data_IF_603026871231
#
_entry.id   IF_603026871231
#
_cell.length_a   1.000
_cell.length_b   1.000
_cell.length_c   1.000
_cell.angle_alpha   90.00
_cell.angle_beta   90.00
_cell.angle_gamma   90.00
#
_symmetry.space_group_name_H-M   'P 1'
#
loop_
_entity.id
_entity.type
_entity.pdbx_description
1 polymer ?
#
# COMPACT_ATOMS: atom_id res chain seq x y z
N UNK A 1 -5.19 28.20 -13.32
CA UNK A 1 -5.50 27.14 -12.42
C UNK A 1 -3.78 27.03 -12.02
N UNK A 2 -3.55 26.20 -11.01
CA UNK A 2 -2.34 25.68 -10.56
C UNK A 2 -2.22 24.69 -11.75
N UNK A 3 -0.37 24.84 -12.19
CA UNK A 3 -0.03 23.72 -13.10
C UNK A 3 0.04 22.57 -12.65
N UNK A 4 -0.41 21.19 -12.82
CA UNK A 4 -0.29 19.70 -12.53
C UNK A 4 0.04 19.20 -13.79
N UNK A 5 1.31 18.67 -13.40
CA UNK A 5 2.29 18.32 -14.71
C UNK A 5 2.15 16.06 -14.32
N UNK A 6 2.00 16.09 -13.04
CA UNK A 6 1.98 14.64 -12.56
C UNK A 6 1.53 14.38 -10.88
N UNK A 7 0.91 13.16 -11.06
CA UNK A 7 0.54 12.59 -9.54
C UNK A 7 1.03 11.32 -9.34
N UNK A 8 1.46 11.27 -8.44
CA UNK A 8 2.09 10.28 -7.71
C UNK A 8 1.55 9.62 -6.91
N UNK A 9 1.46 8.34 -6.55
CA UNK A 9 0.16 7.32 -5.46
C UNK A 9 1.23 6.96 -4.71
N UNK A 10 0.93 6.75 -3.35
CA UNK A 10 1.39 5.96 -2.49
C UNK A 10 0.63 4.19 -3.00
N UNK A 11 1.53 3.38 -2.51
CA UNK A 11 0.22 1.90 -2.75
C UNK A 11 -0.70 1.30 -1.16
N UNK A 12 -0.15 1.32 -0.16
CA UNK A 12 -0.44 0.76 0.61
C UNK A 12 -1.57 1.86 1.12
N UNK A 13 -2.60 1.28 1.58
CA UNK A 13 -3.88 1.91 2.53
C UNK A 13 -4.05 3.04 1.76
N UNK A 14 -3.35 2.95 -0.20
CA UNK A 14 -3.70 4.24 -1.03
C UNK A 14 -4.72 4.02 -2.00
N UNK A 15 -4.17 2.80 -2.67
CA UNK A 15 -4.74 2.20 -3.77
C UNK A 15 -5.68 1.08 -3.40
N UNK A 16 -5.18 0.50 -2.35
CA UNK A 16 -5.91 -0.75 -1.79
C UNK A 16 -5.96 -0.73 -0.57
N UNK A 17 -6.56 -1.49 0.57
CA UNK A 17 -6.75 -1.60 1.61
C UNK A 17 -5.95 -2.52 2.09
N UNK A 18 -4.64 -2.63 2.63
CA UNK A 18 -3.33 -3.70 2.92
C UNK A 18 -4.06 -4.05 4.33
N UNK A 19 -4.80 -3.62 5.19
CA UNK A 19 -4.96 -3.60 6.30
C UNK A 19 -5.88 -4.82 6.35
N UNK A 20 -7.21 -4.51 5.71
CA UNK A 20 -8.07 -5.65 5.94
C UNK A 20 -7.46 -6.55 4.68
N UNK A 21 -6.80 -6.22 3.79
CA UNK A 21 -5.81 -7.76 3.46
C UNK A 21 -5.24 -8.73 3.69
N UNK A 22 -4.49 -7.66 5.14
CA UNK A 22 -3.72 -8.57 5.49
C UNK A 22 -4.41 -9.05 6.91
N UNK A 23 -5.51 -8.68 7.28
CA UNK A 23 -6.18 -9.23 8.22
C UNK A 23 -6.65 -10.48 7.74
N UNK A 24 -7.81 -10.32 6.71
CA UNK A 24 -7.64 -11.74 5.88
C UNK A 24 -7.41 -12.93 5.69
N UNK A 25 -6.08 -12.62 4.89
CA UNK A 25 -4.97 -13.04 4.86
C UNK A 25 -4.62 -14.31 5.90
N UNK A 26 -4.28 -13.62 7.29
CA UNK A 26 -3.57 -13.46 8.49
C UNK A 26 -4.62 -14.73 9.19
N UNK A 27 -5.79 -14.78 8.95
CA UNK A 27 -6.94 -15.32 9.39
C UNK A 27 -7.20 -16.53 8.71
N UNK A 28 -7.17 -16.03 7.57
CA UNK A 28 -6.82 -18.04 6.55
C UNK A 28 -5.45 -18.80 7.00
N UNK A 29 -4.96 -18.29 6.84
CA UNK A 29 -3.97 -19.25 7.36
C UNK A 29 -4.18 -19.57 9.03
N UNK A 30 -4.07 -19.11 9.53
CA UNK A 30 -4.81 -19.61 11.22
C UNK A 30 -5.57 -20.29 11.22
N UNK A 31 -6.65 -20.47 10.35
CA UNK A 31 -7.42 -21.28 10.21
C UNK A 31 -7.15 -22.50 9.16
N UNK A 32 -6.61 -22.44 8.20
CA UNK A 32 -5.67 -23.80 7.70
C UNK A 32 -4.69 -24.24 8.86
N UNK A 33 -3.70 -23.49 9.30
CA UNK A 33 -2.53 -23.96 10.50
C UNK A 33 -3.72 -24.95 11.70
N UNK A 34 -4.72 -24.43 11.83
CA UNK A 34 -5.54 -25.01 13.01
C UNK A 34 -6.09 -26.79 12.53
N UNK A 35 -6.58 -26.86 11.13
CA UNK A 35 -7.22 -27.63 9.96
C UNK A 35 -6.09 -28.50 9.98
N UNK A 36 -4.56 -28.13 9.80
CA UNK A 36 -3.77 -29.43 9.70
C UNK A 36 -3.22 -29.82 10.94
N UNK A 37 -4.13 -29.45 12.33
CA UNK A 37 -3.83 -30.22 13.56
C UNK A 37 -3.14 -29.49 14.39
N UNK A 38 -3.13 -28.20 15.12
CA UNK A 38 -3.03 -27.34 15.74
C UNK A 38 -3.96 -27.78 17.16
N UNK A 39 -4.03 -27.58 18.33
CA UNK A 39 -4.19 -27.78 19.11
C UNK A 39 -4.41 -26.96 19.83
N UNK A 40 -5.34 -25.34 19.71
CA UNK A 40 -4.84 -23.78 20.24
C UNK A 40 -6.35 -23.20 18.97
N UNK A 41 -6.88 -22.48 20.22
CA UNK A 41 -8.30 -21.52 19.59
C UNK A 41 -7.65 -20.64 18.20
N UNK A 42 -8.91 -20.52 17.40
CA UNK A 42 -8.24 -19.49 16.54
C UNK A 42 -7.86 -18.00 16.75
N UNK A 43 -8.69 -17.46 18.06
CA UNK A 43 -8.21 -16.23 19.11
C UNK A 43 -6.99 -15.88 19.39
N UNK A 44 -6.66 -17.21 20.13
CA UNK A 44 -4.76 -17.58 20.97
C UNK A 44 -4.32 -17.20 19.36
N UNK A 45 -3.97 -18.01 18.84
CA UNK A 45 -3.42 -18.58 17.64
C UNK A 45 -2.94 -16.75 16.81
N UNK A 46 -4.49 -16.41 16.67
CA UNK A 46 -4.24 -14.96 15.80
C UNK A 46 -3.87 -13.46 16.78
N UNK A 47 -4.23 -13.45 17.44
CA UNK A 47 -3.46 -13.04 18.59
C UNK A 47 -1.94 -13.02 18.45
N UNK A 48 -1.70 -13.95 18.98
CA UNK A 48 0.22 -14.33 18.68
C UNK A 48 0.69 -14.03 17.51
N UNK A 49 0.20 -14.29 16.61
CA UNK A 49 0.65 -14.10 15.40
C UNK A 49 0.86 -12.62 15.02
N UNK A 50 -0.31 -11.66 15.12
CA UNK A 50 -0.19 -10.45 15.34
C UNK A 50 0.78 -9.66 16.16
N UNK A 51 1.27 -10.46 17.41
CA UNK A 51 2.40 -10.14 18.16
C UNK A 51 3.50 -10.58 17.35
N UNK A 52 3.79 -11.42 17.09
CA UNK A 52 5.14 -11.75 16.28
C UNK A 52 5.06 -10.94 14.57
N UNK A 53 3.64 -10.49 14.12
CA UNK A 53 3.93 -9.33 13.63
C UNK A 53 4.63 -8.17 13.69
N UNK A 54 4.23 -7.75 14.64
CA UNK A 54 4.48 -6.27 15.06
C UNK A 54 5.77 -6.71 15.79
N UNK A 55 6.35 -7.37 15.94
CA UNK A 55 7.81 -7.86 16.62
C UNK A 55 9.57 -7.85 15.31
N UNK A 56 8.79 -8.93 14.10
CA UNK A 56 9.16 -8.76 13.25
C UNK A 56 9.27 -8.22 11.90
N UNK A 57 8.44 -7.20 11.99
CA UNK A 57 7.92 -6.26 10.42
C UNK A 57 7.32 -7.33 9.73
N UNK A 58 6.06 -6.97 9.12
CA UNK A 58 6.03 -7.25 7.94
C UNK A 58 6.28 -7.97 6.95
N UNK A 59 7.90 -7.32 6.60
CA UNK A 59 8.29 -8.11 5.64
C UNK A 59 9.57 -9.41 5.86
N UNK A 60 9.67 -10.09 7.39
CA UNK A 60 9.73 -11.00 7.52
C UNK A 60 9.60 -12.11 7.03
N UNK A 61 9.96 -13.04 6.72
CA UNK A 61 9.45 -14.36 5.18
C UNK A 61 9.47 -15.68 6.96
N UNK A 62 9.20 -15.84 7.54
CA UNK A 62 8.99 -16.85 8.65
C UNK A 62 8.07 -16.34 9.97
N UNK A 63 6.97 -15.59 9.86
CA UNK A 63 6.11 -15.56 10.77
C UNK A 63 5.56 -16.57 11.50
N UNK A 64 5.34 -17.59 10.33
CA UNK A 64 4.55 -18.92 11.13
C UNK A 64 5.35 -19.76 11.88
N UNK A 65 6.88 -19.45 11.75
CA UNK A 65 7.75 -20.91 12.15
C UNK A 65 7.88 -19.88 13.55
N UNK A 66 8.55 -18.56 13.79
CA UNK A 66 8.12 -18.04 14.98
C UNK A 66 6.85 -18.04 15.87
N UNK A 67 5.67 -18.05 15.22
CA UNK A 67 4.43 -18.29 15.47
C UNK A 67 4.49 -19.60 16.59
N UNK A 68 4.98 -20.93 15.52
CA UNK A 68 5.00 -22.18 16.57
C UNK A 68 5.85 -22.74 17.41
N UNK A 69 7.56 -21.62 17.46
CA UNK A 69 7.87 -21.35 18.41
C UNK A 69 7.44 -21.38 19.81
N UNK A 70 6.58 -20.17 19.82
CA UNK A 70 5.92 -19.52 20.75
C UNK A 70 4.93 -20.24 21.66
N UNK A 71 4.17 -21.34 20.66
CA UNK A 71 2.60 -22.15 20.84
C UNK A 71 3.60 -22.82 22.22
N UNK A 72 2.67 -23.33 23.19
CA UNK A 72 3.03 -24.67 24.42
C UNK A 72 3.23 -26.10 23.84
N UNK A 73 3.76 -26.54 24.09
CA UNK A 73 4.73 -27.95 23.31
C UNK A 73 3.39 -29.14 23.10
N UNK A 74 2.00 -28.84 23.96
CA UNK A 74 0.59 -29.08 23.78
C UNK A 74 -0.21 -29.20 22.54
N UNK A 75 0.24 -27.66 22.13
CA UNK A 75 -0.79 -27.48 20.57
C UNK A 75 0.05 -27.85 19.57
N UNK A 76 1.33 -27.99 19.56
CA UNK A 76 2.05 -28.62 18.51
C UNK A 76 2.23 -30.60 18.55
N UNK A 77 1.69 -30.86 19.86
CA UNK A 77 1.54 -32.78 19.91
C UNK A 77 0.93 -33.53 18.97
N UNK A 78 1.98 -34.07 18.26
CA UNK A 78 1.46 -34.78 17.12
C UNK A 78 1.24 -34.68 15.73
N UNK A 79 1.85 -33.36 15.20
CA UNK A 79 1.59 -33.12 14.42
C UNK A 79 2.75 -32.78 13.75
N UNK A 80 2.93 -32.88 12.48
CA UNK A 80 4.08 -32.43 11.49
C UNK A 80 4.37 -30.69 11.26
N UNK A 81 5.17 -30.38 12.12
CA UNK A 81 5.23 -28.89 12.09
C UNK A 81 5.32 -27.79 11.57
N UNK A 82 6.34 -28.61 10.05
CA UNK A 82 6.40 -28.05 8.77
C UNK A 82 5.11 -28.63 8.00
N UNK A 83 4.11 -29.21 7.77
CA UNK A 83 3.26 -29.66 7.03
C UNK A 83 1.66 -27.89 7.69
N UNK A 84 2.44 -27.67 9.09
CA UNK A 84 1.45 -26.58 9.64
C UNK A 84 2.18 -25.16 9.27
N UNK A 85 2.96 -25.01 8.65
CA UNK A 85 3.61 -23.94 8.33
C UNK A 85 3.25 -23.70 7.04
N UNK A 86 3.31 -24.98 6.42
CA UNK A 86 3.48 -24.96 5.14
C UNK A 86 1.96 -24.71 4.49
N UNK A 87 1.07 -25.00 5.21
CA UNK A 87 -0.52 -24.73 5.45
C UNK A 87 -0.92 -23.41 5.24
N UNK A 88 -0.25 -22.38 6.50
CA UNK A 88 -0.55 -21.35 6.45
C UNK A 88 0.10 -20.70 5.62
N UNK A 89 1.39 -21.03 4.86
CA UNK A 89 1.83 -20.16 4.02
C UNK A 89 0.97 -20.27 2.45
N UNK A 90 0.60 -21.63 2.20
CA UNK A 90 -0.71 -22.04 1.10
C UNK A 90 -1.78 -20.75 1.39
N UNK A 91 -2.44 -21.15 2.21
CA UNK A 91 -3.84 -20.44 2.41
C UNK A 91 -3.32 -18.53 2.84
N UNK A 92 -2.35 -17.83 3.22
CA UNK A 92 -1.97 -16.42 2.83
C UNK A 92 -1.90 -16.42 1.79
N UNK A 93 -0.92 -17.15 0.76
CA UNK A 93 -0.95 -16.66 -0.67
C UNK A 93 -1.92 -17.29 -1.83
N UNK A 94 -3.06 -18.02 -1.38
CA UNK A 94 -4.05 -18.15 -1.85
C UNK A 94 -5.05 -16.73 -1.59
N UNK A 95 -4.81 -16.36 -0.43
CA UNK A 95 -5.64 -15.51 0.01
C UNK A 95 -5.20 -14.06 -0.93
N UNK A 96 -4.27 -14.05 -0.56
CA UNK A 96 -3.29 -12.92 -1.61
C UNK A 96 -3.76 -12.83 -3.03
N UNK A 97 -3.62 -14.16 -3.97
CA UNK A 97 -4.16 -14.37 -4.92
C UNK A 97 -5.45 -13.55 -5.65
N UNK A 98 -6.55 -14.06 -4.48
CA UNK A 98 -8.23 -14.12 -4.78
C UNK A 98 -8.07 -12.11 -4.51
N UNK A 99 -8.06 -11.76 -3.96
CA UNK A 99 -8.31 -10.34 -2.34
C UNK A 99 -7.66 -9.64 -3.06
N UNK A 100 -5.77 -9.67 -3.40
CA UNK A 100 -5.40 -8.78 -3.45
C UNK A 100 -5.82 -7.57 -4.74
N UNK A 101 -6.59 -6.29 -4.21
CA UNK A 101 -7.44 -5.96 -5.68
C UNK A 101 -7.35 -4.34 -5.29
N UNK A 102 -7.14 -3.46 -6.51
CA UNK A 102 -7.20 -2.00 -6.15
C UNK A 102 -9.08 -2.12 -5.99
N UNK A 103 -9.25 -0.46 -4.75
CA UNK A 103 -10.57 0.07 -5.10
C UNK A 103 -10.70 0.16 -6.45
N UNK A 104 -12.11 -0.03 -6.51
CA UNK A 104 -12.39 -0.07 -7.92
C UNK A 104 -12.56 1.50 -8.41
N UNK A 105 -12.92 2.78 -7.29
CA UNK A 105 -12.93 4.40 -7.42
C UNK A 105 -11.35 4.04 -7.99
N UNK A 106 -10.58 3.89 -7.54
CA UNK A 106 -9.17 4.01 -8.06
C UNK A 106 -8.53 3.61 -9.44
N UNK A 107 -9.07 2.28 -10.18
CA UNK A 107 -8.84 1.97 -11.47
C UNK A 107 -10.01 2.78 -12.32
N UNK A 108 -11.03 3.75 -11.85
CA UNK A 108 -11.83 4.10 -12.76
C UNK A 108 -11.23 5.49 -12.78
N UNK A 109 -11.05 6.18 -11.60
CA UNK A 109 -10.25 7.44 -11.94
C UNK A 109 -8.85 6.93 -12.83
N UNK A 110 -7.83 6.18 -12.19
CA UNK A 110 -6.48 5.79 -13.08
C UNK A 110 -6.43 5.97 -14.79
N UNK A 111 -7.89 4.85 -14.99
CA UNK A 111 -8.51 4.86 -16.46
C UNK A 111 -8.66 6.10 -16.94
N UNK A 112 -9.62 7.07 -16.68
CA UNK A 112 -10.05 8.81 -16.82
C UNK A 112 -8.77 9.34 -16.99
N UNK A 113 -7.87 9.39 -16.16
CA UNK A 113 -6.78 10.17 -16.13
C UNK A 113 -5.63 9.58 -17.63
N UNK A 114 -5.55 8.47 -17.53
CA UNK A 114 -4.82 7.93 -18.61
C UNK A 114 -5.31 8.54 -19.88
N UNK A 115 -6.87 8.41 -19.97
CA UNK A 115 -7.38 9.41 -21.06
C UNK A 115 -7.60 10.75 -21.21
N UNK A 116 -7.17 11.41 -20.16
CA UNK A 116 -7.23 13.07 -20.12
C UNK A 116 -6.61 13.86 -21.34
N UNK A 117 -7.19 14.77 -21.62
CA UNK A 117 -6.94 15.67 -22.43
C UNK A 117 -5.57 16.29 -22.10
N UNK A 118 -5.44 16.58 -21.05
CA UNK A 118 -3.80 17.15 -20.32
C UNK A 118 -2.91 15.91 -19.99
N UNK A 119 -1.53 15.61 -20.65
CA UNK A 119 -0.66 14.56 -20.42
C UNK A 119 -0.14 14.46 -19.11
N UNK A 120 -1.06 13.92 -18.13
CA UNK A 120 -0.19 13.91 -17.00
C UNK A 120 0.49 12.72 -16.75
N UNK A 121 1.80 12.79 -16.61
CA UNK A 121 2.35 11.67 -15.62
C UNK A 121 2.09 11.04 -14.47
N UNK A 122 1.05 10.28 -14.58
CA UNK A 122 1.02 8.91 -13.77
C UNK A 122 1.58 7.93 -13.00
N UNK A 123 2.30 7.97 -11.59
CA UNK A 123 3.69 7.05 -11.14
C UNK A 123 3.17 6.60 -9.69
N UNK A 124 3.98 6.17 -9.21
CA UNK A 124 4.23 5.39 -7.44
C UNK A 124 5.58 5.88 -7.03
N UNK A 125 5.25 6.10 -5.71
CA UNK A 125 6.46 6.53 -4.64
C UNK A 125 5.89 5.50 -3.54
N UNK A 126 6.54 4.18 -3.03
CA UNK A 126 5.89 3.55 -1.78
C UNK A 126 7.52 2.96 -1.41
N UNK A 127 7.32 2.75 0.19
CA UNK A 127 8.02 2.03 0.77
C UNK A 127 7.99 0.58 0.60
N UNK A 128 9.08 -0.27 0.80
CA UNK A 128 9.17 -1.54 0.88
C UNK A 128 9.85 -2.46 -0.19
N UNK A 129 9.86 -3.56 -0.14
CA UNK A 129 10.78 -4.70 -0.57
C UNK A 129 10.36 -4.18 -2.10
N UNK A 130 11.47 -4.17 -3.23
CA UNK A 130 11.50 -4.19 -4.78
C UNK A 130 9.99 -4.95 -5.22
N UNK A 131 10.69 -6.27 -5.29
CA UNK A 131 9.91 -7.35 -5.82
C UNK A 131 8.72 -7.16 -5.45
N UNK A 132 8.21 -7.32 -3.83
CA UNK A 132 7.11 -7.25 -3.04
C UNK A 132 5.92 -6.31 -3.54
N UNK A 133 6.90 -4.76 -3.55
CA UNK A 133 5.59 -3.49 -4.19
C UNK A 133 5.51 -3.78 -5.44
N UNK A 134 6.34 -4.09 -6.95
CA UNK A 134 6.14 -4.41 -8.01
C UNK A 134 5.12 -5.55 -8.31
N UNK A 135 4.86 -6.68 -7.40
CA UNK A 135 3.82 -7.66 -7.39
C UNK A 135 2.59 -7.14 -7.24
N UNK A 136 2.60 -6.13 -5.74
CA UNK A 136 1.19 -5.59 -6.04
C UNK A 136 0.87 -5.01 -6.98
N UNK A 137 1.79 -3.94 -7.43
CA UNK A 137 1.37 -3.27 -8.89
C UNK A 137 0.88 -4.10 -9.88
N UNK A 138 1.48 -5.10 -10.01
CA UNK A 138 1.04 -6.11 -11.41
C UNK A 138 -0.33 -6.80 -10.94
N UNK A 139 -0.75 -7.31 -9.19
CA UNK A 139 -2.24 -8.10 -9.24
C UNK A 139 -3.07 -7.12 -9.03
N UNK A 140 -2.61 -5.34 -8.68
CA UNK A 140 -3.75 -4.52 -8.46
C UNK A 140 -3.88 -4.13 -10.00
N UNK A 141 -3.42 -4.20 -11.29
CA UNK A 141 -3.57 -4.10 -12.83
C UNK A 141 -3.24 -2.76 -12.68
N UNK A 142 -2.64 -2.02 -12.39
CA UNK A 142 -2.92 -0.46 -12.07
C UNK A 142 -1.61 -0.19 -13.21
N UNK A 143 -0.58 -0.87 -13.38
CA UNK A 143 0.24 -0.95 -14.52
C UNK A 143 0.10 -0.15 -16.24
N UNK A 144 -0.81 -0.23 -16.85
CA UNK A 144 -1.43 -0.28 -17.98
C UNK A 144 -1.29 1.66 -17.56
N UNK A 145 -1.77 1.71 -16.61
CA UNK A 145 -2.20 3.47 -16.39
C UNK A 145 -1.22 4.64 -15.70
N UNK A 146 0.28 3.53 -15.77
CA UNK A 146 1.35 3.99 -15.00
C UNK A 146 2.48 4.31 -16.25
N UNK A 147 3.63 5.55 -15.98
CA UNK A 147 4.57 5.57 -16.68
C UNK A 147 5.70 4.87 -16.48
N UNK A 148 5.90 3.71 -17.06
CA UNK A 148 6.70 2.41 -16.04
C UNK A 148 7.86 3.17 -15.59
N UNK A 149 8.53 4.57 -16.09
CA UNK A 149 9.84 5.44 -15.58
C UNK A 149 9.31 5.89 -14.36
N UNK A 150 8.24 6.24 -13.62
CA UNK A 150 7.61 6.95 -13.03
C UNK A 150 7.49 5.90 -11.50
N UNK A 151 7.90 5.04 -11.17
CA UNK A 151 7.81 3.53 -10.46
C UNK A 151 8.97 4.31 -9.52
N UNK A 152 8.90 4.28 -8.13
CA UNK A 152 9.99 4.42 -7.42
C UNK A 152 9.60 3.75 -6.01
N UNK A 153 10.29 2.68 -5.75
CA UNK A 153 10.49 1.70 -4.80
C UNK A 153 11.32 2.02 -3.90
N UNK A 154 11.35 2.39 -2.45
CA UNK A 154 12.38 2.68 -1.63
C UNK A 154 13.67 1.69 -1.50
N UNK A 155 13.21 0.26 -1.97
CA UNK A 155 14.41 -0.20 -1.88
C UNK A 155 15.46 -0.45 -2.91
N UNK A 156 14.61 -0.61 -4.65
CA UNK A 156 15.12 -0.07 -5.44
C UNK A 156 16.21 1.22 -5.36
N UNK A 157 15.63 2.00 -5.07
CA UNK A 157 16.12 3.26 -4.89
C UNK A 157 17.22 3.92 -4.20
N UNK A 158 17.10 2.82 -2.60
CA UNK A 158 17.97 3.28 -1.74
C UNK A 158 18.03 3.93 -0.62
N UNK A 159 16.28 4.95 -0.59
CA UNK A 159 16.01 5.56 0.20
C UNK A 159 14.19 5.78 0.49
N UNK A 160 14.19 5.48 1.75
CA UNK A 160 13.23 5.47 2.43
C UNK A 160 12.25 6.36 2.71
N UNK A 161 11.14 6.32 2.86
CA UNK A 161 10.20 7.39 3.70
C UNK A 161 10.27 7.51 4.88
N UNK A 162 10.22 8.81 6.11
CA UNK A 162 9.83 10.01 4.71
C UNK A 162 11.13 11.27 4.42
N UNK A 163 12.22 10.11 3.80
CA UNK A 163 13.40 11.02 3.33
C UNK A 163 13.14 11.96 2.47
N UNK A 164 12.75 13.38 2.13
CA UNK A 164 12.65 14.38 1.17
C UNK A 164 13.67 13.67 0.08
N UNK A 165 14.71 12.96 -0.12
CA UNK A 165 15.49 13.17 -1.51
C UNK A 165 14.50 11.69 -2.30
N UNK A 166 13.72 11.06 -2.45
CA UNK A 166 13.08 9.94 -2.72
C UNK A 166 12.08 10.50 -3.29
N UNK A 167 11.60 11.91 -3.11
CA UNK A 167 10.14 12.86 -3.73
C UNK A 167 11.08 13.80 -4.56
N UNK A 168 12.41 13.89 -4.06
CA UNK A 168 13.22 15.25 -4.99
C UNK A 168 13.89 13.96 -6.47
N UNK A 169 14.10 12.79 -5.97
CA UNK A 169 14.62 11.67 -6.94
C UNK A 169 13.89 11.71 -7.84
N UNK A 170 12.32 11.20 -7.99
CA UNK A 170 11.41 11.16 -8.50
C UNK A 170 11.37 12.44 -9.82
N UNK A 171 11.18 13.19 -8.89
CA UNK A 171 10.97 14.67 -9.71
C UNK A 171 12.46 15.24 -10.59
N UNK A 172 13.21 14.97 -9.94
CA UNK A 172 14.59 15.33 -10.77
C UNK A 172 14.60 13.78 -12.26
N UNK A 173 14.70 12.99 -12.43
CA UNK A 173 14.36 12.17 -13.15
C UNK A 173 13.63 11.81 -14.06
N UNK A 174 12.35 13.13 -13.49
CA UNK A 174 11.48 13.54 -14.91
C UNK A 174 11.20 14.65 -15.29
N UNK A 175 11.90 15.49 -14.72
CA UNK A 175 12.59 16.85 -14.81
C UNK A 175 11.35 17.81 -14.74
N UNK A 176 10.76 17.36 -13.63
CA UNK A 176 9.71 18.06 -12.89
C UNK A 176 9.65 19.05 -11.57
N UNK A 177 8.74 20.46 -11.99
CA UNK A 177 9.30 20.55 -10.90
C UNK A 177 8.32 20.25 -9.51
N UNK A 178 8.81 20.23 -8.21
CA UNK A 178 7.95 19.40 -6.83
C UNK A 178 6.65 20.62 -7.13
N UNK A 179 6.19 22.15 -7.00
CA UNK A 179 5.14 22.78 -7.16
C UNK A 179 3.91 22.23 -8.51
N UNK A 180 4.69 21.55 -9.24
CA UNK A 180 3.48 20.98 -10.07
C UNK A 180 3.28 19.35 -10.37
N UNK A 181 3.65 18.58 -9.00
CA UNK A 181 3.32 17.23 -8.65
C UNK A 181 2.33 17.52 -7.60
N UNK A 182 1.34 16.14 -7.85
CA UNK A 182 0.76 16.10 -6.47
C UNK A 182 0.43 14.81 -6.65
N UNK A 183 0.91 14.27 -5.21
CA UNK A 183 1.21 12.99 -4.34
C UNK A 183 0.15 12.56 -3.05
N UNK A 184 -0.42 11.71 -3.39
CA UNK A 184 -1.46 10.62 -2.66
C UNK A 184 -1.32 10.07 -1.74
N UNK A 185 -1.44 9.94 -0.60
CA UNK A 185 -1.34 8.81 0.41
C UNK A 185 -1.90 8.99 1.37
N UNK A 186 -1.45 7.97 2.55
CA UNK A 186 -2.38 7.72 3.86
C UNK A 186 -1.58 8.53 4.75
N UNK A 187 -0.53 8.23 5.12
CA UNK A 187 0.59 7.92 6.12
C UNK A 187 1.16 9.79 6.55
N UNK A 188 0.16 10.06 7.00
CA UNK A 188 0.65 12.00 7.30
C UNK A 188 2.66 12.15 7.49
N UNK A 189 2.94 11.35 8.17
CA UNK A 189 4.37 11.66 8.37
C UNK A 189 5.19 11.33 7.29
N UNK A 190 4.67 10.00 5.81
CA UNK A 190 5.14 10.10 4.76
C UNK A 190 4.56 10.57 3.68
N UNK A 191 3.82 10.33 3.39
CA UNK A 191 3.03 10.85 2.21
C UNK A 191 2.71 12.39 2.42
N UNK A 192 2.59 12.96 3.67
CA UNK A 192 2.30 14.56 3.57
C UNK A 192 3.39 15.48 3.92
N UNK A 193 4.09 14.94 4.96
CA UNK A 193 4.90 16.10 5.51
C UNK A 193 6.03 16.18 4.76
N UNK A 194 7.00 15.32 4.50
CA UNK A 194 7.80 15.57 3.63
C UNK A 194 7.96 16.01 2.38
N UNK A 195 6.67 15.74 1.46
CA UNK A 195 6.21 16.29 -0.13
C UNK A 195 5.74 17.79 0.49
N UNK A 196 4.72 18.17 1.63
CA UNK A 196 4.94 19.72 2.16
C UNK A 196 6.07 20.66 1.81
N UNK A 197 7.50 20.49 2.64
CA UNK A 197 7.99 20.37 3.09
C UNK A 197 8.99 21.21 1.21
N UNK A 198 8.60 20.21 0.65
CA UNK A 198 8.99 19.92 -0.77
C UNK A 198 7.99 21.01 -1.88
N UNK A 199 7.13 21.56 -1.10
CA UNK A 199 6.29 22.69 -1.88
C UNK A 199 5.73 21.71 -2.89
N UNK A 200 5.05 20.31 -2.74
CA UNK A 200 4.60 19.32 -3.69
C UNK A 200 2.82 19.82 -3.30
N UNK A 201 2.06 19.29 -3.75
CA UNK A 201 0.61 19.38 -4.22
C UNK A 201 0.18 18.11 -3.09
N UNK A 202 -0.03 18.31 -2.39
CA UNK A 202 -0.70 16.66 -1.15
C UNK A 202 -1.86 16.73 -0.89
N UNK A 203 -2.34 15.42 -1.30
CA UNK A 203 -3.40 14.86 -1.27
C UNK A 203 -3.58 13.83 0.10
N UNK A 204 -4.24 14.10 1.18
CA UNK A 204 -4.26 12.78 2.26
C UNK A 204 -5.61 12.25 2.15
N UNK A 205 -5.00 10.29 1.65
CA UNK A 205 -6.35 9.73 1.41
C UNK A 205 -6.99 9.25 3.20
N UNK A 206 -8.09 9.22 3.52
CA UNK A 206 -8.18 9.08 4.87
C UNK A 206 -9.66 7.75 4.58
N UNK A 207 -9.47 6.60 4.09
CA UNK A 207 -10.51 5.57 3.73
C UNK A 207 -10.33 4.55 4.33
N UNK A 208 -9.26 4.24 4.74
CA UNK A 208 -8.72 3.07 5.87
C UNK A 208 -7.46 3.39 6.35
N UNK A 209 -7.27 2.16 6.93
CA UNK A 209 -5.41 1.91 7.35
C UNK A 209 -5.62 2.51 8.71
N UNK A 210 -4.26 1.69 9.20
CA UNK A 210 -3.86 2.42 10.56
C UNK A 210 -3.49 3.44 10.70
N UNK A 211 -3.08 4.33 9.72
CA UNK A 211 -3.03 5.82 10.07
C UNK A 211 -4.06 6.71 9.86
N UNK A 212 -5.27 6.45 9.65
CA UNK A 212 -7.01 7.15 9.47
C UNK A 212 -6.89 8.26 10.47
N UNK A 213 -6.36 7.95 11.76
CA UNK A 213 -6.73 8.75 12.68
C UNK A 213 -5.30 9.35 13.22
N UNK A 214 -3.93 9.04 12.35
CA UNK A 214 -3.09 9.94 13.13
C UNK A 214 -3.01 11.72 12.33
N UNK A 215 -2.53 12.60 12.82
CA UNK A 215 -2.26 13.36 12.42
C UNK A 215 -0.44 13.69 11.57
N UNK A 216 -0.23 14.46 11.12
CA UNK A 216 1.38 14.95 10.46
C UNK A 216 1.88 16.41 11.60
N UNK A 217 2.44 16.42 11.14
CA UNK A 217 3.10 17.67 11.59
C UNK A 217 3.17 19.11 10.68
N UNK A 218 2.55 18.29 9.70
CA UNK A 218 1.96 19.59 8.25
C UNK A 218 0.57 19.46 8.22
N UNK A 219 -0.38 20.06 7.74
CA UNK A 219 -1.43 19.93 6.82
C UNK A 219 -1.07 19.58 5.38
N UNK A 220 -2.27 18.77 4.59
CA UNK A 220 -2.63 18.27 3.09
C UNK A 220 -2.68 19.54 2.88
N UNK A 221 -2.97 19.89 1.67
CA UNK A 221 -3.54 20.41 1.15
C UNK A 221 -4.97 20.17 0.59
N UNK A 222 -5.18 19.08 0.51
CA UNK A 222 -6.39 17.88 0.62
C UNK A 222 -6.41 17.25 1.27
N UNK A 223 -7.60 16.80 2.19
CA UNK A 223 -8.07 15.74 2.62
C UNK A 223 -9.44 14.60 1.36
N UNK A 224 -9.31 13.68 0.88
CA UNK A 224 -10.21 13.02 0.39
C UNK A 224 -10.57 11.45 1.27
N UNK A 225 -11.75 10.82 1.22
CA UNK A 225 -12.33 9.40 1.41
C UNK A 225 -11.94 8.82 0.53
N UNK A 226 -12.21 9.30 -0.47
CA UNK A 226 -12.27 8.05 -1.97
C UNK A 226 -11.82 9.23 -3.07
N UNK A 227 -11.31 8.03 -4.09
CA UNK A 227 -10.80 8.72 -5.34
C UNK A 227 -12.08 9.70 -6.30
N UNK A 228 -13.29 9.57 -5.63
CA UNK A 228 -14.90 10.43 -6.13
C UNK A 228 -14.69 11.67 -5.78
N UNK A 229 -13.58 11.52 -4.18
CA UNK A 229 -13.49 13.34 -3.81
C UNK A 229 -11.79 13.72 -4.87
N UNK A 230 -11.24 12.84 -4.85
CA UNK A 230 -9.87 13.50 -5.76
C UNK A 230 -10.10 13.78 -7.29
N UNK A 231 -11.47 12.89 -7.52
CA UNK A 231 -11.70 13.51 -8.76
C UNK A 231 -12.51 14.49 -8.99
N UNK A 232 -12.86 14.90 -8.01
CA UNK A 232 -13.97 16.15 -8.00
C UNK A 232 -12.72 17.35 -7.60
N UNK A 233 -11.62 17.16 -7.26
CA UNK A 233 -10.30 18.25 -7.04
C UNK A 233 -9.83 18.51 -7.92
N UNK A 234 -9.57 17.13 -8.85
CA UNK A 234 -8.67 17.72 -10.31
C UNK A 234 -9.61 17.73 -11.24
N UNK A 235 -10.73 17.90 -11.12
CA UNK A 235 -11.62 18.70 -11.89
C UNK A 235 -11.68 20.04 -11.91
N UNK A 236 -11.85 20.58 -10.61
CA UNK A 236 -12.48 21.78 -10.19
C UNK A 236 -11.49 22.53 -10.03
N UNK A 237 -10.19 21.90 -9.22
CA UNK A 237 -9.03 23.07 -8.78
C UNK A 237 -8.35 23.30 -9.85
N UNK A 238 -8.21 21.95 -10.76
CA UNK A 238 -7.04 21.92 -11.71
C UNK A 238 -7.40 21.96 -13.54
N UNK A 239 -8.46 22.03 -13.12
CA UNK A 239 -8.94 21.80 -14.51
C UNK A 239 -9.06 20.51 -15.40
N UNK A 240 -8.93 19.42 -15.29
CA UNK A 240 -8.29 18.28 -16.00
C UNK A 240 -9.49 17.90 -16.18
N UNK A 241 -9.24 17.97 -18.06
CA UNK A 241 -10.47 17.10 -18.80
C UNK A 241 -10.43 15.54 -18.62
N UNK A 242 -10.60 14.84 -18.46
CA UNK A 242 -10.82 13.20 -17.94
C UNK A 242 -11.53 12.65 -19.14
N UNK A 243 -10.98 11.21 -19.31
CA UNK A 243 -11.10 10.70 -20.62
C UNK A 243 -12.40 10.32 -20.22
N UNK A 244 -12.93 9.68 -20.98
CA UNK A 244 -13.90 8.64 -21.00
C UNK A 244 -14.02 7.42 -19.85
N UNK A 245 -15.06 7.13 -19.33
CA UNK A 245 -15.16 5.41 -18.04
C UNK A 245 -14.71 4.58 -18.95
#
# INVERSE_FOLDING_TARGET
MPDLEAIFFDIDDTLFSTSEFAHRARSASVEAMIAAGLSVSREELLAELDEVVKEFSSNYEHHFDKLLQRLPRRATKGVNTALVVAAGVVAYHETKFRELTAYPDAIALLKRLAGAKQRLTMGVITDGLEVKQAEKLVRLKVMPYLNPQAVYISDSVGINKPNPKLYLRACADLNLKPSTVMYVGDNPKNDVDPPNRLGMITVRMRRSGKYKDQEGETRPRYEVADFNDLEAILVREFGVELGAA
#
